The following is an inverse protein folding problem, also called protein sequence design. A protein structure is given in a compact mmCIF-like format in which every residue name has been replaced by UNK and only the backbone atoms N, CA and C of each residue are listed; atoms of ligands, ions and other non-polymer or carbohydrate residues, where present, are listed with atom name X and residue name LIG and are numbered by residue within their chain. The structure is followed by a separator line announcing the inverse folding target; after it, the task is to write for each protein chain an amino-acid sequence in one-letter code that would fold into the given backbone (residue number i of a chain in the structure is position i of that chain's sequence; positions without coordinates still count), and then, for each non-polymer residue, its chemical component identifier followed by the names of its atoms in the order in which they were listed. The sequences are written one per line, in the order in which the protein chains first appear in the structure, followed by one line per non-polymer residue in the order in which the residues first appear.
data_IF_584240046364
#
_entry.id   IF_584240046364
#
_cell.length_a   1.000
_cell.length_b   1.000
_cell.length_c   1.000
_cell.angle_alpha   90.00
_cell.angle_beta   90.00
_cell.angle_gamma   90.00
#
_symmetry.space_group_name_H-M   'P 1'
#
loop_
_entity.id
_entity.type
_entity.pdbx_description
1 polymer ?
#
# COMPACT_ATOMS: atom_id res chain seq x y z
N UNK A 1 -20.47 -16.08 -0.97
CA UNK A 1 -21.90 -16.10 -0.04
C UNK A 1 -21.67 -15.42 0.89
N UNK A 2 -21.74 -14.13 1.18
CA UNK A 2 -21.68 -13.73 2.85
C UNK A 2 -23.34 -13.28 3.62
N UNK A 3 -23.44 -14.01 4.82
CA UNK A 3 -24.64 -13.85 5.89
C UNK A 3 -24.46 -12.62 6.35
N UNK A 4 -25.40 -11.64 6.72
CA UNK A 4 -25.60 -11.21 7.76
C UNK A 4 -24.65 -10.92 8.91
N UNK A 5 -24.58 -12.12 9.34
CA UNK A 5 -23.56 -12.54 10.82
C UNK A 5 -22.75 -12.53 10.55
N UNK A 6 -22.23 -12.77 9.33
CA UNK A 6 -20.42 -12.83 8.87
C UNK A 6 -20.54 -11.05 8.48
N UNK A 7 -21.02 -10.67 7.85
CA UNK A 7 -20.86 -8.78 8.10
C UNK A 7 -20.97 -8.18 9.50
N UNK A 8 -22.12 -8.09 10.27
CA UNK A 8 -22.62 -7.87 11.05
C UNK A 8 -21.15 -8.42 12.35
N UNK A 9 -20.51 -9.55 12.46
CA UNK A 9 -19.26 -10.02 13.30
C UNK A 9 -18.33 -9.13 12.97
N UNK A 10 -17.84 -8.62 11.92
CA UNK A 10 -17.13 -7.52 11.29
C UNK A 10 -17.47 -6.17 12.40
N UNK A 11 -18.26 -5.83 12.22
CA UNK A 11 -19.29 -4.41 12.56
C UNK A 11 -18.78 -4.15 14.09
N UNK A 12 -19.37 -5.14 14.63
CA UNK A 12 -18.74 -5.57 16.09
C UNK A 12 -17.65 -4.97 16.52
N UNK A 13 -17.03 -5.97 15.82
CA UNK A 13 -15.61 -5.00 16.71
C UNK A 13 -14.85 -4.35 16.28
N UNK A 14 -14.75 -3.76 15.11
CA UNK A 14 -14.40 -2.56 14.24
C UNK A 14 -14.99 -0.98 14.65
N UNK A 15 -16.71 -1.59 14.99
CA UNK A 15 -17.05 -0.07 15.67
C UNK A 15 -16.49 1.04 17.08
N UNK A 16 -15.37 -0.03 17.23
CA UNK A 16 -14.46 0.38 18.39
C UNK A 16 -13.60 0.73 18.28
N UNK A 17 -12.99 0.84 16.94
CA UNK A 17 -11.79 1.29 16.29
C UNK A 17 -11.72 2.75 16.54
N UNK A 18 -13.01 3.56 15.32
CA UNK A 18 -12.55 4.87 15.38
C UNK A 18 -14.14 5.50 16.09
N UNK A 19 -13.57 6.57 16.77
CA UNK A 19 -14.29 7.70 18.00
C UNK A 19 -15.41 7.38 18.38
N UNK A 20 -16.13 6.47 19.32
CA UNK A 20 -18.04 6.58 19.16
C UNK A 20 -18.68 7.82 19.71
N UNK A 21 -18.41 9.21 17.95
CA UNK A 21 -19.31 10.37 18.54
C UNK A 21 -19.80 10.33 17.35
N UNK A 22 -21.69 10.56 17.58
CA UNK A 22 -22.17 10.81 16.64
C UNK A 22 -22.12 11.90 15.71
N UNK A 23 -21.34 13.29 16.09
CA UNK A 23 -20.64 13.83 15.29
C UNK A 23 -20.36 13.82 13.86
N UNK A 24 -19.70 12.43 13.99
CA UNK A 24 -18.44 12.24 12.96
C UNK A 24 -19.32 12.73 11.72
N UNK A 25 -18.06 12.72 10.57
CA UNK A 25 -18.21 12.74 9.23
C UNK A 25 -17.85 11.90 8.36
N UNK A 26 -18.60 10.89 7.66
CA UNK A 26 -17.79 9.71 6.50
C UNK A 26 -17.61 10.72 5.40
N UNK A 27 -16.41 10.34 4.56
CA UNK A 27 -16.99 10.53 2.97
C UNK A 27 -16.30 9.36 2.67
N UNK A 28 -17.35 8.82 1.83
CA UNK A 28 -17.03 7.90 0.47
C UNK A 28 -17.35 8.12 -0.28
N UNK A 29 -16.30 7.30 -1.29
CA UNK A 29 -16.23 7.21 -2.74
C UNK A 29 -16.26 6.03 -2.93
N UNK A 30 -15.89 5.00 -2.62
CA UNK A 30 -15.31 3.28 -2.99
C UNK A 30 -17.08 3.23 -3.54
N UNK A 31 -16.96 2.14 -4.72
CA UNK A 31 -18.53 1.84 -4.57
C UNK A 31 -19.10 0.71 -3.76
N UNK A 32 -20.43 0.85 -3.16
CA UNK A 32 -20.82 0.11 -2.10
C UNK A 32 -21.06 -1.53 -2.46
N UNK A 33 -20.91 -1.95 -4.01
CA UNK A 33 -21.05 -3.15 -4.35
C UNK A 33 -19.71 -3.80 -3.59
N UNK A 34 -18.53 -3.03 -3.47
CA UNK A 34 -17.38 -3.62 -2.83
C UNK A 34 -17.56 -3.95 -1.30
N UNK A 35 -17.49 -5.07 -1.10
CA UNK A 35 -17.56 -5.56 0.82
C UNK A 35 -16.58 -4.93 1.64
N UNK A 36 -15.75 -4.45 1.22
CA UNK A 36 -15.16 -2.91 2.24
C UNK A 36 -15.50 -1.89 2.47
N UNK A 37 -16.14 -1.29 1.60
CA UNK A 37 -17.00 0.05 1.66
C UNK A 37 -18.65 0.11 2.49
N UNK A 38 -18.74 -1.21 1.65
CA UNK A 38 -20.40 -1.79 2.43
C UNK A 38 -20.20 -2.14 3.84
N UNK A 39 -19.06 -2.80 4.74
CA UNK A 39 -18.95 -2.74 6.19
C UNK A 39 -18.90 -1.56 6.52
N UNK A 40 -17.84 -0.86 6.11
CA UNK A 40 -17.86 0.20 6.60
C UNK A 40 -19.01 1.10 6.75
N UNK A 41 -19.31 1.38 5.83
CA UNK A 41 -21.18 2.02 5.59
C UNK A 41 -22.20 1.07 7.16
N UNK A 42 -22.26 -0.05 7.22
CA UNK A 42 -22.87 -0.42 8.55
C UNK A 42 -21.79 -0.06 9.66
N UNK A 43 -20.88 0.05 9.78
CA UNK A 43 -20.02 0.69 10.78
C UNK A 43 -20.64 2.17 11.25
N UNK A 44 -20.75 2.95 10.18
CA UNK A 44 -20.68 4.43 10.33
C UNK A 44 -22.03 3.96 10.79
N UNK A 45 -22.98 3.67 9.99
CA UNK A 45 -24.67 3.68 10.82
C UNK A 45 -24.58 3.36 12.04
N UNK A 46 -23.88 2.05 12.21
CA UNK A 46 -23.88 1.60 13.83
C UNK A 46 -23.67 2.66 14.93
N UNK A 47 -22.43 3.67 14.14
CA UNK A 47 -21.56 4.45 14.83
C UNK A 47 -22.60 5.68 14.70
N UNK A 48 -23.60 6.00 14.52
CA UNK A 48 -24.50 6.79 13.97
C UNK A 48 -24.14 7.99 13.02
N UNK A 49 -22.77 8.45 12.58
CA UNK A 49 -22.16 9.12 11.70
C UNK A 49 -22.45 9.28 10.35
N UNK A 50 -22.43 10.55 10.06
CA UNK A 50 -23.30 11.36 8.75
C UNK A 50 -22.56 10.40 7.23
N UNK A 51 -22.71 10.05 6.98
CA UNK A 51 -21.92 9.68 5.32
C UNK A 51 -22.25 10.38 4.42
N UNK A 52 -21.30 10.41 3.61
CA UNK A 52 -21.49 11.46 2.86
C UNK A 52 -21.25 10.63 1.20
N UNK A 53 -21.79 10.76 -0.10
CA UNK A 53 -21.30 9.87 -1.06
C UNK A 53 -20.36 10.89 -2.13
N UNK A 54 -19.49 10.38 -2.95
CA UNK A 54 -19.16 11.38 -4.20
C UNK A 54 -18.83 10.83 -5.04
N UNK A 55 -19.59 10.59 -5.96
CA UNK A 55 -19.47 9.68 -7.43
C UNK A 55 -18.29 9.90 -8.01
N UNK A 56 -17.73 11.33 -8.20
CA UNK A 56 -16.66 10.99 -8.87
C UNK A 56 -15.38 11.24 -8.69
N UNK A 57 -13.86 10.73 -8.68
CA UNK A 57 -13.21 10.92 -7.75
C UNK A 57 -12.47 12.01 -8.06
N UNK A 58 -12.69 12.84 -8.98
CA UNK A 58 -11.72 14.13 -9.55
C UNK A 58 -12.88 15.41 -8.18
N UNK A 59 -13.81 15.31 -7.62
CA UNK A 59 -14.27 16.47 -7.05
C UNK A 59 -13.97 15.82 -5.22
N UNK A 60 -13.55 14.29 -5.27
CA UNK A 60 -13.32 13.90 -3.46
C UNK A 60 -12.18 15.50 -2.90
N UNK A 61 -11.28 16.02 -3.92
CA UNK A 61 -10.80 17.69 -3.14
C UNK A 61 -11.66 19.10 -2.71
N UNK A 62 -13.06 18.51 -3.54
CA UNK A 62 -13.87 20.09 -3.26
C UNK A 62 -14.51 19.59 -2.47
N UNK A 63 -15.25 18.38 -2.22
CA UNK A 63 -15.56 17.37 -1.27
C UNK A 63 -15.62 17.43 -0.22
N UNK A 64 -14.27 17.14 0.13
CA UNK A 64 -13.22 17.59 1.49
C UNK A 64 -13.30 18.59 2.21
N UNK A 65 -13.25 20.19 1.17
CA UNK A 65 -13.23 20.82 1.91
C UNK A 65 -14.41 21.62 2.24
N UNK A 66 -15.21 21.18 1.57
CA UNK A 66 -17.10 21.24 1.73
C UNK A 66 -17.43 20.83 3.08
N UNK A 67 -17.31 19.23 2.90
CA UNK A 67 -17.78 18.82 4.10
C UNK A 67 -16.86 18.40 5.49
N UNK A 68 -15.79 18.85 5.12
CA UNK A 68 -14.72 18.77 6.17
C UNK A 68 -14.93 17.66 7.08
N UNK A 69 -14.99 16.40 6.40
CA UNK A 69 -14.94 14.76 6.95
C UNK A 69 -13.90 14.65 8.15
N UNK A 70 -14.29 13.52 8.99
CA UNK A 70 -13.84 13.38 10.05
C UNK A 70 -12.64 12.19 9.84
N UNK A 71 -13.31 11.25 8.95
CA UNK A 71 -12.86 10.13 8.83
C UNK A 71 -13.10 9.95 7.28
N UNK A 72 -12.57 9.32 6.48
CA UNK A 72 -11.92 8.62 5.27
C UNK A 72 -11.57 6.78 5.08
N UNK A 73 -12.34 6.45 4.10
CA UNK A 73 -11.99 5.04 3.33
C UNK A 73 -11.52 5.23 2.22
N UNK A 74 -10.21 4.92 2.19
CA UNK A 74 -9.20 5.04 0.98
C UNK A 74 -8.63 3.66 0.41
N UNK A 75 -7.95 3.61 -0.59
CA UNK A 75 -7.00 2.85 -1.26
C UNK A 75 -5.51 3.30 -1.35
N UNK A 76 -4.89 2.59 -0.55
CA UNK A 76 -3.31 3.29 -1.23
C UNK A 76 -3.18 3.83 -2.29
N UNK A 77 -3.34 3.60 -3.30
CA UNK A 77 -3.12 4.23 -4.58
C UNK A 77 -3.83 5.38 -4.86
N UNK A 78 -5.05 5.87 -4.23
CA UNK A 78 -5.66 7.28 -4.12
C UNK A 78 -5.20 8.05 -3.14
N UNK A 79 -4.74 7.11 -2.09
CA UNK A 79 -3.68 8.26 -0.96
C UNK A 79 -2.35 8.48 -1.54
N UNK A 80 -1.85 7.53 -2.34
CA UNK A 80 -0.46 8.00 -2.91
C UNK A 80 -1.02 9.38 -3.76
N UNK A 81 -1.52 9.63 -4.59
CA UNK A 81 -2.59 10.51 -5.65
C UNK A 81 -2.63 11.78 -4.93
N UNK A 82 -3.23 11.35 -3.90
CA UNK A 82 -3.33 12.75 -2.96
C UNK A 82 -1.69 13.15 -2.49
N UNK A 83 -1.16 12.71 -2.01
CA UNK A 83 0.47 12.93 -1.78
C UNK A 83 0.95 13.29 -2.78
N UNK A 84 1.08 12.81 -3.95
CA UNK A 84 1.63 13.84 -5.01
C UNK A 84 1.21 14.34 -5.50
N UNK A 85 -0.39 15.23 -5.69
CA UNK A 85 -0.66 16.45 -5.62
C UNK A 85 -0.43 17.61 -4.27
N UNK A 86 0.11 16.80 -3.17
CA UNK A 86 1.04 17.76 -2.30
C UNK A 86 2.13 18.38 -2.80
N UNK A 87 2.88 17.05 -2.91
CA UNK A 87 4.73 17.35 -3.38
C UNK A 87 4.42 18.09 -4.86
N UNK A 88 3.37 17.99 -5.70
CA UNK A 88 3.75 19.29 -6.46
C UNK A 88 3.04 20.29 -6.18
N UNK A 89 2.63 20.85 -5.44
CA UNK A 89 2.33 22.36 -4.42
C UNK A 89 3.59 22.79 -3.55
N UNK A 90 3.91 21.76 -3.56
CA UNK A 90 5.73 21.86 -2.50
C UNK A 90 6.26 22.23 -3.58
N UNK A 91 6.84 21.11 -4.26
CA UNK A 91 7.61 21.66 -6.01
C UNK A 91 7.68 22.83 -6.22
N UNK A 92 6.52 23.60 -6.29
CA UNK A 92 6.22 25.02 -7.01
C UNK A 92 6.73 25.98 -6.23
N UNK A 93 6.74 25.62 -4.61
CA UNK A 93 7.41 27.02 -4.10
C UNK A 93 8.72 26.97 -4.42
N UNK A 94 8.96 28.54 -3.94
CA UNK A 94 10.31 28.81 -4.03
C UNK A 94 11.11 29.21 -3.41
N UNK A 95 12.79 29.49 -2.88
CA UNK A 95 12.94 29.79 -1.86
C UNK A 95 12.90 28.85 -0.15
N UNK A 96 12.83 30.09 0.61
CA UNK A 96 13.19 29.41 2.13
C UNK A 96 11.76 28.45 2.20
N UNK A 97 10.33 28.99 1.54
CA UNK A 97 9.16 28.41 2.19
C UNK A 97 9.19 26.59 1.37
N UNK A 98 10.57 26.10 0.47
CA UNK A 98 10.23 25.30 -0.55
C UNK A 98 11.45 24.24 0.62
N UNK A 99 12.24 24.80 1.12
CA UNK A 99 13.18 24.26 2.17
C UNK A 99 12.67 23.98 3.60
N UNK A 100 11.85 24.77 4.04
CA UNK A 100 11.06 23.98 5.06
C UNK A 100 9.81 22.80 4.25
N UNK A 101 9.72 23.12 3.89
CA UNK A 101 8.43 22.37 3.10
C UNK A 101 9.12 21.23 2.57
N UNK A 102 10.03 20.35 2.01
CA UNK A 102 11.19 19.30 2.23
C UNK A 102 11.73 19.01 3.37
N UNK A 103 12.08 19.83 4.37
CA UNK A 103 12.92 19.51 5.58
C UNK A 103 11.29 19.09 6.43
N UNK A 104 10.24 19.31 6.41
CA UNK A 104 9.35 18.72 7.00
C UNK A 104 9.10 17.55 6.51
N UNK A 105 8.79 17.22 5.30
CA UNK A 105 8.51 15.84 4.50
C UNK A 105 9.45 14.67 5.06
N UNK A 106 11.45 15.26 5.02
CA UNK A 106 11.93 14.48 5.85
C UNK A 106 12.12 14.37 6.71
N UNK A 107 11.45 15.26 7.43
CA UNK A 107 11.30 14.87 9.10
C UNK A 107 10.54 13.80 9.19
N UNK A 108 8.81 13.82 8.32
CA UNK A 108 8.07 13.11 8.20
C UNK A 108 8.58 11.39 8.07
N UNK A 109 8.84 11.33 7.06
CA UNK A 109 9.61 10.04 6.91
C UNK A 109 10.33 9.33 7.86
N UNK A 110 10.91 10.03 8.73
CA UNK A 110 11.87 9.70 9.86
C UNK A 110 10.87 9.28 10.89
N UNK A 111 9.49 9.40 10.75
CA UNK A 111 8.47 8.89 12.23
C UNK A 111 8.34 7.87 12.61
N UNK A 112 8.54 7.57 13.35
CA UNK A 112 8.49 6.32 14.40
C UNK A 112 7.03 6.16 14.86
N UNK A 113 6.21 5.02 14.67
CA UNK A 113 5.38 4.74 15.53
C UNK A 113 5.65 4.59 16.92
N UNK A 114 6.14 3.83 17.44
CA UNK A 114 6.81 3.31 18.40
C UNK A 114 7.54 4.46 19.62
N UNK A 115 7.40 5.60 19.19
CA UNK A 115 7.83 6.82 19.84
C UNK A 115 8.88 7.21 19.22
N UNK A 116 9.47 9.19 19.35
CA UNK A 116 10.22 9.41 19.32
C UNK A 116 11.00 10.08 20.09
N UNK A 117 12.22 11.32 19.54
CA UNK A 117 13.21 11.33 21.11
C UNK A 117 12.36 12.58 21.26
N UNK A 118 12.34 13.55 22.08
CA UNK A 118 11.59 15.16 22.64
C UNK A 118 11.83 15.87 21.68
N UNK A 119 13.27 15.97 21.53
CA UNK A 119 14.04 16.85 20.39
C UNK A 119 13.07 16.96 18.91
N UNK A 120 12.73 15.49 18.26
CA UNK A 120 12.14 15.43 17.17
C UNK A 120 10.59 15.84 17.36
N UNK A 121 9.63 15.64 18.15
CA UNK A 121 8.80 16.24 18.76
C UNK A 121 8.59 17.47 18.49
N UNK A 122 9.87 18.41 19.33
CA UNK A 122 9.44 19.79 19.18
C UNK A 122 10.02 20.35 17.68
N UNK A 123 10.84 19.34 17.09
CA UNK A 123 10.85 20.00 15.37
C UNK A 123 9.43 19.34 14.90
N UNK A 124 9.34 18.35 15.37
CA UNK A 124 7.49 17.99 14.54
C UNK A 124 6.39 18.97 15.14
N UNK A 125 6.45 19.32 15.83
CA UNK A 125 5.52 20.45 16.13
C UNK A 125 5.60 21.63 15.34
N UNK A 126 6.71 22.16 14.77
CA UNK A 126 7.54 23.49 14.01
C UNK A 126 6.91 23.00 12.73
N UNK A 127 7.08 21.76 12.32
CA UNK A 127 6.75 21.20 10.62
C UNK A 127 5.22 20.97 10.41
N UNK A 128 4.53 20.76 11.70
CA UNK A 128 2.92 21.20 11.95
C UNK A 128 2.21 22.28 11.67
N UNK A 129 2.97 22.88 12.32
CA UNK A 129 2.39 24.49 12.80
C UNK A 129 2.43 24.87 10.92
N UNK A 130 3.79 24.49 10.35
CA UNK A 130 4.28 25.25 9.26
C UNK A 130 4.00 24.94 7.79
N UNK A 131 3.62 23.80 7.74
CA UNK A 131 3.36 22.94 6.77
C UNK A 131 2.04 21.81 6.98
N UNK A 132 2.18 21.20 7.94
CA UNK A 132 1.62 20.48 7.94
C UNK A 132 -0.03 20.77 8.03
N UNK A 133 -0.24 21.93 8.64
CA UNK A 133 -1.71 22.31 9.03
C UNK A 133 -2.09 22.83 7.37
N UNK A 134 -1.33 23.18 6.77
CA UNK A 134 -1.48 23.53 5.09
C UNK A 134 -2.75 21.92 4.70
N UNK A 135 -1.58 21.22 5.02
CA UNK A 135 -2.38 19.51 4.38
C UNK A 135 -3.62 20.08 5.04
N UNK A 136 -4.15 19.76 6.39
CA UNK A 136 -5.32 19.67 7.08
C UNK A 136 -6.02 20.61 6.43
N UNK A 137 -5.80 21.81 6.30
CA UNK A 137 -6.90 22.74 5.98
C UNK A 137 -7.16 22.18 4.52
N UNK A 138 -6.36 21.58 3.39
CA UNK A 138 -6.75 20.98 2.19
C UNK A 138 -7.60 19.97 2.06
N UNK A 139 -7.80 19.44 3.31
CA UNK A 139 -8.54 17.91 3.26
C UNK A 139 -9.68 18.11 4.26
N UNK A 140 -9.99 19.63 4.30
CA UNK A 140 -11.18 19.66 5.38
C UNK A 140 -10.71 20.25 6.36
N UNK A 141 -9.70 20.22 7.45
CA UNK A 141 -9.33 20.77 8.57
C UNK A 141 -9.78 19.77 9.82
N UNK A 142 -11.01 18.87 9.71
CA UNK A 142 -11.26 17.57 10.96
C UNK A 142 -11.16 16.35 10.44
N UNK A 143 -10.10 15.89 9.13
CA UNK A 143 -9.95 15.17 8.99
C UNK A 143 -9.26 14.39 10.05
N UNK A 144 -8.58 13.31 10.69
CA UNK A 144 -8.21 12.71 11.80
C UNK A 144 -7.77 11.21 11.52
N UNK A 145 -8.77 10.37 11.13
CA UNK A 145 -8.75 9.01 10.81
C UNK A 145 -9.20 9.15 8.96
N UNK A 146 -8.09 8.34 8.61
CA UNK A 146 -8.00 7.63 7.27
C UNK A 146 -7.76 5.92 7.05
N UNK A 147 -8.60 5.17 6.93
CA UNK A 147 -8.60 3.61 7.09
C UNK A 147 -8.47 2.95 5.70
N UNK A 148 -7.37 2.60 5.05
CA UNK A 148 -6.83 2.11 4.03
C UNK A 148 -6.53 0.48 3.90
N UNK A 149 -7.61 0.06 3.21
CA UNK A 149 -7.47 -1.17 2.47
C UNK A 149 -7.21 -1.63 0.79
N UNK A 150 -7.67 -3.19 0.46
CA UNK A 150 -7.64 -3.44 -0.24
C UNK A 150 -6.53 -3.73 -0.87
N UNK A 151 -5.16 -2.69 -0.65
CA UNK A 151 -3.62 -3.45 -0.72
C UNK A 151 -2.52 -2.41 0.15
N UNK A 152 -1.31 -3.21 -0.64
CA UNK A 152 -0.41 -2.57 0.81
C UNK A 152 0.32 -1.03 0.49
N UNK A 153 0.32 -0.32 2.12
CA UNK A 153 0.18 0.85 1.88
C UNK A 153 1.60 0.96 1.85
N UNK A 154 2.35 1.95 1.16
CA UNK A 154 4.42 2.11 1.41
C UNK A 154 4.23 2.87 2.67
N UNK A 155 4.92 2.11 3.51
CA UNK A 155 5.71 2.81 4.56
C UNK A 155 6.04 4.01 4.90
N UNK A 156 6.67 4.36 3.96
CA UNK A 156 7.00 6.10 3.44
C UNK A 156 5.62 6.64 3.90
N UNK A 157 4.77 6.55 3.28
CA UNK A 157 4.24 7.02 2.95
C UNK A 157 2.96 7.35 4.74
N UNK A 158 2.88 6.02 4.85
CA UNK A 158 2.23 5.60 6.29
C UNK A 158 2.69 6.80 7.27
N UNK A 159 4.46 6.82 7.33
CA UNK A 159 4.75 7.13 8.28
C UNK A 159 4.88 9.25 7.98
N UNK A 160 4.82 9.61 6.96
CA UNK A 160 4.79 11.09 6.34
C UNK A 160 3.27 11.77 7.10
N UNK A 161 2.40 10.74 6.81
CA UNK A 161 0.64 11.03 7.01
C UNK A 161 0.93 11.17 9.00
N UNK A 162 1.05 10.04 9.64
CA UNK A 162 1.06 9.88 10.69
C UNK A 162 2.13 11.42 11.61
N UNK A 163 2.71 11.41 10.81
CA UNK A 163 3.94 12.85 10.91
C UNK A 163 2.82 14.54 10.90
N UNK A 164 1.75 13.91 9.71
CA UNK A 164 1.48 15.21 9.62
C UNK A 164 0.07 15.44 10.78
N UNK A 165 0.09 14.27 11.45
CA UNK A 165 -1.25 14.19 12.22
C UNK A 165 -2.38 13.77 11.60
N UNK A 166 -2.18 12.89 10.41
CA UNK A 166 -3.38 11.66 10.30
C UNK A 166 -3.20 10.42 10.32
N UNK A 167 -4.17 10.06 11.13
CA UNK A 167 -3.78 8.44 11.44
C UNK A 167 -4.47 7.49 10.08
N UNK A 168 -3.14 7.26 9.83
CA UNK A 168 -3.62 5.96 8.35
C UNK A 168 -3.54 4.47 9.60
N UNK A 169 -4.72 4.04 9.20
CA UNK A 169 -5.33 2.51 9.98
C UNK A 169 -5.47 1.58 8.31
N UNK A 170 -3.95 0.70 8.52
CA UNK A 170 -3.98 -0.53 7.57
C UNK A 170 -5.01 -1.37 7.63
N UNK A 171 -5.74 -1.87 7.39
CA UNK A 171 -6.69 -2.77 7.31
C UNK A 171 -6.30 -4.24 6.30
N UNK A 172 -6.64 -5.61 6.50
CA UNK A 172 -6.37 -6.81 5.91
C UNK A 172 -7.66 -7.47 5.84
N UNK A 173 -7.74 -8.18 4.59
CA UNK A 173 -8.80 -9.09 4.48
C UNK A 173 -9.65 -9.12 3.02
N UNK A 174 -10.33 -10.07 3.15
CA UNK A 174 -11.07 -10.43 1.73
C UNK A 174 -12.21 -10.42 1.65
N UNK A 175 -12.71 -10.60 0.43
CA UNK A 175 -14.66 -10.83 0.10
C UNK A 175 -14.95 -11.86 1.25
N UNK A 176 -14.61 -13.31 1.13
CA UNK A 176 -14.30 -14.32 1.78
C UNK A 176 -14.29 -14.23 3.27
N UNK A 177 -13.90 -12.85 4.03
CA UNK A 177 -13.64 -13.14 5.48
C UNK A 177 -14.43 -11.68 5.88
N UNK A 178 -15.54 -11.03 5.01
CA UNK A 178 -16.22 -10.01 5.31
C UNK A 178 -16.14 -8.59 6.00
N UNK A 179 -14.99 -8.30 5.44
CA UNK A 179 -14.03 -8.20 4.82
C UNK A 179 -12.83 -8.43 5.52
N UNK A 180 -12.91 -7.85 6.75
CA UNK A 180 -12.15 -7.78 8.12
C UNK A 180 -11.34 -8.86 8.52
N UNK A 181 -10.25 -9.07 8.49
CA UNK A 181 -9.42 -10.43 9.24
C UNK A 181 -8.18 -9.10 10.57
N UNK A 182 -7.63 -8.55 9.91
CA UNK A 182 -7.14 -7.80 10.82
C UNK A 182 -6.89 -6.13 10.12
N UNK A 183 -6.40 -5.18 11.57
CA UNK A 183 -6.85 -3.86 11.21
C UNK A 183 -5.68 -3.07 12.00
N UNK A 184 -4.96 -1.95 11.79
CA UNK A 184 -4.46 -0.99 12.97
C UNK A 184 -5.41 -0.50 13.60
N UNK A 185 -4.87 -0.14 14.67
CA UNK A 185 -5.73 0.25 15.73
C UNK A 185 -5.23 1.75 17.09
N UNK A 186 -5.41 1.75 17.86
CA UNK A 186 -5.56 3.05 18.70
C UNK A 186 -4.47 2.42 19.87
N UNK A 187 -4.10 1.07 20.13
CA UNK A 187 -3.78 0.92 21.07
C UNK A 187 -1.86 1.28 21.19
N UNK A 188 -1.05 1.07 22.10
CA UNK A 188 0.75 0.77 22.03
C UNK A 188 0.36 -0.51 21.72
N UNK A 189 1.81 -0.31 20.71
CA UNK A 189 2.27 -1.59 19.73
C UNK A 189 1.14 -1.97 18.57
N UNK A 190 0.14 -1.52 19.00
CA UNK A 190 -0.94 -2.15 17.29
C UNK A 190 -0.68 -1.29 16.51
N UNK A 191 0.59 -0.21 15.94
CA UNK A 191 0.79 0.72 15.10
C UNK A 191 2.00 0.18 14.71
N UNK A 192 2.58 -0.61 13.46
CA UNK A 192 3.34 -0.99 13.17
C UNK A 192 3.33 -0.96 11.54
N UNK A 193 3.96 0.40 11.11
CA UNK A 193 4.48 0.98 9.98
C UNK A 193 4.60 -0.85 9.18
N UNK A 194 3.94 -0.92 7.62
CA UNK A 194 4.10 -2.43 7.12
C UNK A 194 3.77 -3.09 7.88
N UNK A 195 2.66 -3.23 8.30
CA UNK A 195 1.48 -4.51 9.03
C UNK A 195 0.26 -3.97 8.83
N UNK A 196 -0.73 -5.01 9.23
CA UNK A 196 -2.11 -4.61 9.13
C UNK A 196 -2.66 -4.48 10.10
N UNK A 197 -1.81 -4.39 11.38
CA UNK A 197 -2.68 -4.61 12.83
C UNK A 197 -2.86 -5.62 13.53
N UNK A 198 -3.32 -5.64 14.54
CA UNK A 198 -3.64 -6.87 15.45
C UNK A 198 -4.53 -7.65 14.43
N UNK A 199 -5.02 -9.01 15.17
CA UNK A 199 -6.10 -9.82 14.71
C UNK A 199 -7.62 -9.40 15.19
N UNK A 200 -8.34 -9.46 14.74
CA UNK A 200 -10.07 -9.03 15.15
C UNK A 200 -10.08 -10.04 16.21
N UNK A 201 -10.46 -9.56 17.46
CA UNK A 201 -11.29 -10.21 18.71
C UNK A 201 -11.99 -11.81 18.51
N UNK A 202 -12.42 -11.63 17.48
CA UNK A 202 -13.23 -12.94 17.12
C UNK A 202 -13.30 -13.26 15.93
N UNK A 203 -11.68 -13.19 15.51
CA UNK A 203 -10.99 -14.20 14.52
C UNK A 203 -10.30 -14.61 14.80
N UNK A 204 -9.42 -16.01 14.38
CA UNK A 204 -8.72 -16.34 14.97
C UNK A 204 -7.48 -17.08 13.61
N UNK A 205 -6.58 -16.40 13.47
CA UNK A 205 -5.29 -17.04 12.55
C UNK A 205 -4.81 -17.97 12.90
N UNK A 206 -4.39 -18.90 11.82
CA UNK A 206 -2.72 -19.63 11.55
C UNK A 206 -2.16 -19.62 10.23
N UNK A 207 -1.26 -19.38 10.91
CA UNK A 207 0.12 -19.68 9.53
C UNK A 207 0.21 -20.97 9.60
N UNK A 208 0.03 -21.30 7.85
CA UNK A 208 0.61 -22.72 7.70
C UNK A 208 2.56 -22.99 7.45
N UNK A 209 2.39 -24.26 7.08
CA UNK A 209 3.88 -24.26 6.79
C UNK A 209 4.62 -23.53 5.61
N UNK A 210 3.92 -23.32 4.74
CA UNK A 210 4.30 -22.52 3.59
C UNK A 210 4.24 -21.33 3.37
N UNK A 211 3.95 -21.04 4.92
CA UNK A 211 3.61 -19.35 5.28
C UNK A 211 2.15 -19.02 4.97
N UNK A 212 1.56 -19.86 4.37
CA UNK A 212 -0.03 -18.93 4.29
C UNK A 212 -1.19 -19.19 5.69
N UNK A 213 -1.85 -17.66 5.23
CA UNK A 213 -2.41 -17.02 6.26
C UNK A 213 -3.92 -17.85 5.89
N UNK A 214 -4.10 -18.89 7.14
CA UNK A 214 -5.58 -19.34 7.11
C UNK A 214 -6.39 -18.79 8.39
N UNK A 215 -7.47 -18.52 7.94
CA UNK A 215 -8.82 -17.89 9.02
C UNK A 215 -9.66 -18.84 9.20
N UNK A 216 -10.05 -18.36 10.88
CA UNK A 216 -11.88 -19.34 10.94
C UNK A 216 -11.89 -18.14 11.60
N UNK A 217 -13.49 -18.14 11.78
CA UNK A 217 -14.04 -17.12 12.63
C UNK A 217 -15.74 -16.75 12.10
N UNK A 218 -16.19 -15.96 12.64
CA UNK A 218 -17.49 -15.85 12.13
C UNK A 218 -17.60 -14.87 10.86
N UNK A 219 -16.38 -14.15 10.43
CA UNK A 219 -16.21 -13.04 9.55
C UNK A 219 -16.11 -14.56 7.89
N UNK A 220 -16.02 -15.66 8.21
CA UNK A 220 -15.81 -16.36 7.06
C UNK A 220 -17.07 -16.88 6.03
N UNK A 221 -16.54 -16.64 5.15
CA UNK A 221 -17.90 -16.84 3.94
C UNK A 221 -18.40 -18.32 4.27
N UNK A 222 -19.99 -18.21 4.05
CA UNK A 222 -20.52 -19.81 3.80
C UNK A 222 -19.76 -20.39 2.96
N UNK A 223 -19.53 -19.90 1.77
CA UNK A 223 -18.93 -20.80 0.35
C UNK A 223 -19.54 -19.88 -0.84
N UNK A 224 -19.17 -20.38 -2.28
CA UNK A 224 -19.02 -19.70 -3.44
C UNK A 224 -20.71 -20.23 -3.67
N UNK A 225 -21.39 -19.26 -4.44
CA UNK A 225 -22.90 -19.51 -4.56
C UNK A 225 -22.75 -20.71 -5.57
N UNK A 226 -23.73 -21.88 -5.52
CA UNK A 226 -23.46 -23.01 -6.75
C UNK A 226 -22.48 -23.96 -7.22
N UNK A 227 -21.49 -23.39 -6.70
CA UNK A 227 -19.72 -23.81 -6.39
C UNK A 227 -19.23 -24.30 -5.56
N UNK A 228 -19.86 -25.97 -4.56
CA UNK A 228 -19.32 -26.52 -3.51
C UNK A 228 -18.12 -26.92 -3.84
N UNK A 229 -17.45 -27.26 -5.35
CA UNK A 229 -16.75 -27.80 -5.66
C UNK A 229 -15.42 -26.78 -4.87
N UNK A 230 -15.36 -25.57 -5.54
CA UNK A 230 -14.38 -23.76 -5.64
C UNK A 230 -14.68 -23.88 -3.79
N UNK A 231 -15.66 -24.02 -3.26
CA UNK A 231 -15.72 -24.02 -1.67
C UNK A 231 -15.26 -24.62 -0.70
N UNK A 232 -15.10 -26.18 -1.29
CA UNK A 232 -14.22 -27.00 -0.93
C UNK A 232 -12.63 -26.91 -0.79
N UNK A 233 -11.93 -26.23 -1.85
CA UNK A 233 -10.92 -26.24 -2.23
C UNK A 233 -10.23 -24.74 -1.56
N UNK A 234 -11.27 -24.09 -1.54
CA UNK A 234 -10.49 -23.24 -0.23
C UNK A 234 -10.47 -23.13 1.12
N UNK A 235 -10.92 -23.95 1.79
CA UNK A 235 -11.20 -25.11 2.66
C UNK A 235 -10.38 -26.24 3.12
N UNK A 236 -9.70 -25.87 4.29
CA UNK A 236 -8.89 -27.34 5.26
C UNK A 236 -10.15 -27.92 5.69
N UNK A 237 -9.47 -29.23 5.79
CA UNK A 237 -9.97 -30.67 6.66
C UNK A 237 -10.54 -30.25 7.38
N UNK A 238 -9.76 -29.12 8.37
CA UNK A 238 -10.34 -28.91 9.65
C UNK A 238 -10.95 -27.61 10.14
N UNK A 239 -11.50 -26.91 8.75
CA UNK A 239 -12.42 -26.30 8.53
C UNK A 239 -11.86 -24.65 8.51
N UNK A 240 -10.41 -24.55 8.59
CA UNK A 240 -10.03 -23.04 8.25
C UNK A 240 -9.60 -22.75 7.03
N UNK A 241 -10.33 -21.19 6.50
CA UNK A 241 -10.18 -20.78 4.90
C UNK A 241 -8.76 -20.60 4.29
N UNK A 242 -8.29 -21.07 3.53
CA UNK A 242 -6.88 -20.92 2.88
C UNK A 242 -7.17 -19.11 1.93
N UNK A 243 -6.73 -18.15 2.48
CA UNK A 243 -6.70 -17.16 2.00
C UNK A 243 -6.11 -16.88 0.51
N UNK A 244 -4.72 -18.02 0.57
CA UNK A 244 -4.09 -17.45 -0.55
C UNK A 244 -2.56 -16.69 -0.86
N UNK A 245 -2.95 -15.83 0.72
CA UNK A 245 -2.12 -14.67 1.13
C UNK A 245 -0.68 -15.09 1.59
N UNK A 246 0.29 -14.74 1.65
CA UNK A 246 1.40 -15.44 2.81
C UNK A 246 1.31 -14.36 3.54
N UNK A 247 1.78 -14.03 4.93
CA UNK A 247 1.40 -13.81 6.08
C UNK A 247 2.76 -14.16 7.24
N UNK A 248 3.34 -13.30 8.48
CA UNK A 248 3.65 -13.51 9.89
C UNK A 248 2.92 -12.75 10.77
N UNK A 249 3.54 -13.16 11.57
CA UNK A 249 2.99 -12.37 12.76
C UNK A 249 4.43 -11.97 13.13
N UNK A 250 3.95 -10.63 13.88
CA UNK A 250 5.83 -9.47 14.21
C UNK A 250 5.87 -9.70 15.70
N UNK A 251 6.39 -9.75 16.79
CA UNK A 251 6.64 -9.75 18.10
C UNK A 251 5.94 -8.93 18.73
N UNK A 252 5.38 -8.21 17.83
CA UNK A 252 4.28 -7.37 19.19
C UNK A 252 2.96 -7.80 18.35
N UNK A 253 2.82 -9.38 17.94
CA UNK A 253 1.38 -9.89 17.61
C UNK A 253 0.56 -9.47 16.04
N UNK A 254 1.28 -8.10 15.67
CA UNK A 254 0.53 -7.62 14.78
C UNK A 254 0.67 -8.69 13.18
N UNK A 255 -0.88 -8.52 12.34
CA UNK A 255 -0.41 -9.51 10.91
C UNK A 255 0.57 -8.60 10.09
N UNK A 256 1.87 -9.27 9.56
CA UNK A 256 2.18 -8.47 7.93
C UNK A 256 2.19 -9.30 6.93
N UNK A 257 1.41 -9.23 5.77
CA UNK A 257 1.41 -9.44 4.65
C UNK A 257 2.50 -9.65 3.62
N UNK A 258 3.06 -10.27 3.42
CA UNK A 258 4.58 -10.48 2.28
C UNK A 258 4.09 -11.10 0.71
N UNK A 259 3.12 -11.56 0.75
CA UNK A 259 2.95 -12.06 -0.57
C UNK A 259 1.78 -12.92 -0.95
N UNK A 260 1.51 -12.99 -2.31
CA UNK A 260 0.06 -13.96 -2.67
C UNK A 260 0.64 -14.90 -3.06
N UNK A 261 0.38 -16.44 -2.46
CA UNK A 261 0.65 -17.87 -2.87
C UNK A 261 1.01 -18.14 -4.13
N UNK A 262 0.09 -17.39 -4.85
CA UNK A 262 0.19 -17.54 -6.88
C UNK A 262 1.25 -16.96 -7.37
N UNK A 263 1.89 -16.31 -6.51
CA UNK A 263 2.79 -14.49 -7.14
C UNK A 263 3.81 -15.24 -6.47
N UNK A 264 4.07 -15.97 -5.28
CA UNK A 264 5.76 -16.26 -4.72
C UNK A 264 6.30 -17.41 -5.82
N UNK A 265 7.36 -17.42 -6.44
CA UNK A 265 7.78 -18.42 -7.02
C UNK A 265 9.36 -18.81 -6.30
N UNK A 266 9.47 -20.15 -6.88
CA UNK A 266 10.53 -20.88 -6.79
C UNK A 266 11.98 -20.61 -7.06
N UNK A 267 13.26 -20.08 -6.83
CA UNK A 267 14.28 -20.71 -7.90
C UNK A 267 15.02 -22.10 -7.69
N UNK A 268 16.02 -22.09 -8.42
CA UNK A 268 16.27 -23.34 -8.49
C UNK A 268 16.88 -23.96 -7.09
N UNK A 269 17.46 -23.17 -6.36
CA UNK A 269 17.79 -23.41 -4.55
C UNK A 269 17.19 -23.52 -4.06
N UNK A 270 15.86 -23.75 -4.63
CA UNK A 270 14.77 -24.25 -3.89
C UNK A 270 14.15 -23.20 -2.71
N UNK A 271 14.47 -21.99 -3.10
CA UNK A 271 14.17 -20.67 -1.92
C UNK A 271 12.78 -20.00 -2.91
N UNK A 272 11.98 -19.87 -1.77
CA UNK A 272 10.64 -18.98 -2.06
C UNK A 272 11.14 -17.35 -2.32
N UNK A 273 10.72 -16.93 -3.07
CA UNK A 273 10.73 -15.45 -3.05
C UNK A 273 8.98 -14.82 -3.32
N UNK A 274 9.40 -14.04 -2.67
CA UNK A 274 8.03 -12.80 -2.36
C UNK A 274 8.21 -11.33 -3.50
N UNK A 275 7.86 -11.91 -4.70
CA UNK A 275 8.46 -10.53 -5.76
C UNK A 275 7.40 -9.44 -5.24
N UNK A 276 6.41 -9.40 -4.76
CA UNK A 276 5.57 -7.99 -4.43
C UNK A 276 6.02 -7.27 -3.35
N UNK A 277 6.77 -7.91 -2.11
CA UNK A 277 7.52 -7.45 -1.07
C UNK A 277 8.53 -6.65 -1.57
N UNK A 278 9.44 -7.13 -2.65
CA UNK A 278 10.68 -6.41 -3.36
C UNK A 278 9.95 -5.51 -4.02
N UNK A 279 8.98 -5.47 -4.42
CA UNK A 279 9.15 -4.60 -5.84
C UNK A 279 7.93 -3.60 -4.99
N UNK A 280 7.49 -3.28 -4.36
CA UNK A 280 6.78 -2.34 -3.54
C UNK A 280 7.85 -1.37 -2.88
N UNK A 281 9.28 -2.19 -2.30
CA UNK A 281 9.64 -1.61 -2.31
C UNK A 281 10.70 -0.56 -3.05
N UNK A 282 10.89 -1.08 -3.95
CA UNK A 282 11.69 -0.25 -4.84
C UNK A 282 10.81 0.65 -5.34
N UNK A 283 9.37 0.37 -5.79
CA UNK A 283 8.37 1.42 -6.38
C UNK A 283 8.14 2.53 -5.02
N UNK A 284 9.15 2.31 -4.07
CA UNK A 284 9.42 3.70 -3.12
C UNK A 284 9.91 4.71 -3.90
N UNK A 285 11.23 4.07 -4.53
CA UNK A 285 11.75 4.90 -5.67
C UNK A 285 11.58 6.00 -5.95
N UNK A 286 11.52 7.54 -5.93
CA UNK A 286 10.76 7.97 -7.09
C UNK A 286 11.77 8.29 -8.79
N UNK A 287 12.66 7.20 -8.14
CA UNK A 287 13.08 6.95 -9.85
C UNK A 287 12.62 5.74 -10.48
N UNK A 288 11.61 4.85 -9.69
CA UNK A 288 11.14 3.99 -10.53
C UNK A 288 9.65 3.74 -10.73
N UNK A 289 8.68 3.96 -11.76
CA UNK A 289 7.16 3.85 -11.82
C UNK A 289 6.82 2.19 -11.71
N UNK A 290 7.48 1.63 -12.66
CA UNK A 290 6.43 0.22 -12.42
C UNK A 290 7.50 -0.88 -12.29
N UNK A 291 7.94 -1.67 -11.49
CA UNK A 291 9.04 -2.86 -11.58
C UNK A 291 8.53 -4.37 -11.47
N UNK A 292 8.96 -5.74 -12.11
CA UNK A 292 8.49 -6.93 -12.09
C UNK A 292 9.52 -7.75 -11.84
N UNK A 293 10.00 -8.34 -10.32
CA UNK A 293 10.50 -9.52 -9.72
C UNK A 293 10.13 -10.60 -11.03
N UNK A 294 11.46 -10.95 -11.13
CA UNK A 294 11.22 -12.37 -12.04
C UNK A 294 12.44 -13.54 -11.39
N UNK A 295 12.42 -15.19 -11.74
CA UNK A 295 13.63 -16.05 -11.45
C UNK A 295 12.98 -17.12 -10.89
N UNK A 296 12.08 -17.32 -11.80
CA UNK A 296 11.11 -18.34 -11.09
C UNK A 296 12.03 -19.63 -12.14
N UNK A 297 12.31 -20.41 -11.51
CA UNK A 297 13.31 -21.52 -12.35
C UNK A 297 14.63 -21.07 -12.54
N UNK A 298 15.01 -19.94 -11.86
CA UNK A 298 16.07 -19.52 -12.32
C UNK A 298 17.32 -19.73 -11.03
N UNK A 299 18.29 -18.78 -11.34
CA UNK A 299 19.73 -19.25 -9.92
C UNK A 299 19.31 -18.48 -9.03
N UNK A 300 19.06 -17.10 -9.59
CA UNK A 300 18.54 -15.82 -8.50
C UNK A 300 17.38 -15.17 -8.93
N UNK A 301 16.67 -14.00 -8.00
CA UNK A 301 16.10 -13.31 -8.50
C UNK A 301 16.60 -11.83 -8.93
N UNK A 302 15.85 -11.86 -10.05
CA UNK A 302 16.03 -10.61 -11.18
C UNK A 302 14.80 -9.61 -11.75
N UNK A 303 15.37 -8.23 -12.04
CA UNK A 303 13.92 -7.43 -12.12
C UNK A 303 14.16 -6.64 -13.69
N UNK A 304 12.98 -6.85 -14.07
CA UNK A 304 12.86 -5.82 -15.00
C UNK A 304 11.81 -4.24 -14.46
N UNK A 305 12.26 -3.04 -14.67
CA UNK A 305 12.33 -2.10 -14.55
C UNK A 305 11.73 -1.08 -15.62
N UNK A 306 10.46 -0.59 -15.33
CA UNK A 306 10.04 0.60 -16.12
C UNK A 306 9.91 1.76 -15.31
N UNK A 307 10.96 2.82 -15.73
CA UNK A 307 11.68 4.11 -14.84
C UNK A 307 10.41 5.29 -15.05
N UNK A 308 10.31 5.99 -13.65
CA UNK A 308 9.49 7.32 -13.83
C UNK A 308 10.34 8.50 -14.86
N UNK A 309 10.54 8.29 -15.86
CA UNK A 309 10.64 9.09 -16.81
C UNK A 309 10.59 10.36 -16.64
N UNK A 310 9.66 11.10 -16.08
CA UNK A 310 9.42 12.34 -15.72
C UNK A 310 10.45 12.19 -14.54
N UNK A 311 10.13 11.84 -13.49
CA UNK A 311 11.14 12.22 -12.50
C UNK A 311 12.30 12.75 -12.83
N UNK A 312 13.06 11.29 -13.83
CA UNK A 312 14.20 10.83 -14.57
C UNK A 312 14.49 12.53 -15.02
N UNK A 313 13.70 13.21 -16.31
CA UNK A 313 13.87 14.33 -16.90
C UNK A 313 14.34 15.31 -16.00
N UNK A 314 13.51 15.43 -14.98
CA UNK A 314 13.44 16.88 -14.15
C UNK A 314 14.99 16.45 -13.38
N UNK A 315 15.56 15.31 -12.70
CA UNK A 315 16.22 15.30 -11.80
C UNK A 315 18.26 15.40 -12.98
N UNK A 316 17.75 14.85 -14.22
CA UNK A 316 18.97 14.88 -15.09
C UNK A 316 18.92 16.43 -15.18
N UNK A 317 18.13 17.16 -15.42
CA UNK A 317 18.30 18.61 -15.59
C UNK A 317 19.15 19.50 -14.50
N UNK A 318 18.64 19.10 -13.32
CA UNK A 318 19.43 19.46 -12.23
C UNK A 318 20.75 19.08 -12.40
N UNK A 319 21.16 17.85 -13.16
CA UNK A 319 22.50 17.50 -13.29
C UNK A 319 22.93 17.39 -14.26
N UNK A 320 22.74 18.60 -15.07
CA UNK A 320 23.40 18.88 -16.55
C UNK A 320 23.57 17.50 -17.29
N UNK A 321 22.44 16.80 -17.14
CA UNK A 321 22.57 15.57 -18.13
C UNK A 321 21.70 15.63 -18.71
N UNK A 322 21.65 15.36 -20.26
CA UNK A 322 20.54 15.50 -21.86
C UNK A 322 20.48 14.19 -21.86
N UNK A 323 19.16 13.87 -22.09
CA UNK A 323 18.94 12.41 -22.76
C UNK A 323 17.49 12.91 -23.93
N UNK A 324 17.64 12.25 -25.36
CA UNK A 324 17.01 13.28 -26.29
C UNK A 324 15.44 12.16 -26.69
N UNK A 325 15.88 10.90 -26.11
CA UNK A 325 14.85 9.87 -25.96
C UNK A 325 14.88 9.08 -24.68
N UNK A 326 13.69 8.06 -24.27
CA UNK A 326 13.61 7.43 -23.21
C UNK A 326 14.54 6.32 -23.13
N UNK A 327 14.71 5.83 -25.00
CA UNK A 327 16.08 4.65 -25.03
C UNK A 327 17.33 4.93 -24.88
N UNK A 328 17.47 6.46 -24.65
CA UNK A 328 18.49 6.87 -24.50
C UNK A 328 19.29 7.17 -22.92
N UNK A 329 18.32 7.24 -22.61
CA UNK A 329 17.90 7.22 -20.71
C UNK A 329 18.16 6.05 -19.87
N UNK A 330 17.73 5.47 -20.56
CA UNK A 330 17.93 3.50 -20.09
C UNK A 330 19.32 3.21 -20.47
N UNK A 331 19.80 3.94 -21.55
CA UNK A 331 21.09 3.37 -22.03
C UNK A 331 22.70 4.02 -21.14
N UNK A 332 21.70 5.82 -20.47
CA UNK A 332 22.67 6.35 -19.75
C UNK A 332 23.60 5.53 -18.88
N UNK A 333 24.15 5.40 -18.39
CA UNK A 333 25.29 5.19 -17.16
C UNK A 333 24.92 5.95 -15.75
N UNK A 334 24.72 7.41 -16.10
CA UNK A 334 24.47 8.00 -15.34
C UNK A 334 23.26 7.37 -14.36
N UNK A 335 22.20 7.43 -15.14
CA UNK A 335 20.78 7.10 -14.38
C UNK A 335 20.82 5.51 -14.40
N UNK A 336 21.53 4.21 -14.53
CA UNK A 336 21.70 3.25 -14.62
C UNK A 336 22.17 2.66 -13.40
N UNK A 337 22.72 3.95 -13.05
CA UNK A 337 23.95 3.79 -11.43
C UNK A 337 23.16 4.16 -10.73
N UNK A 338 22.08 5.11 -11.12
CA UNK A 338 21.44 5.85 -9.49
C UNK A 338 20.60 4.35 -9.60
N UNK A 339 19.90 4.02 -10.49
CA UNK A 339 18.90 2.80 -10.38
C UNK A 339 19.27 2.08 -9.79
N UNK A 340 20.34 1.92 -9.82
CA UNK A 340 21.47 0.16 -9.46
C UNK A 340 21.61 1.17 -7.75
N UNK A 341 22.11 2.36 -7.32
CA UNK A 341 22.05 2.58 -6.13
C UNK A 341 20.46 2.38 -5.34
N UNK A 342 19.25 2.28 -5.71
CA UNK A 342 17.87 2.06 -5.17
C UNK A 342 17.74 0.65 -4.81
N UNK A 343 18.44 -0.26 -5.69
CA UNK A 343 18.19 -1.60 -5.89
C UNK A 343 19.51 -1.96 -4.86
N UNK A 344 20.60 -1.94 -4.37
CA UNK A 344 21.50 -2.33 -3.35
C UNK A 344 21.21 -1.48 -2.19
N UNK A 345 20.24 -0.50 -2.30
CA UNK A 345 19.62 0.11 -1.00
C UNK A 345 18.28 -0.93 -0.44
N UNK A 346 17.67 -1.02 -1.26
CA UNK A 346 16.85 -2.49 -1.09
C UNK A 346 17.30 -3.61 -0.52
N UNK A 347 18.75 -4.01 -1.60
CA UNK A 347 19.19 -5.35 -1.00
C UNK A 347 19.32 -5.41 0.32
N UNK A 348 20.05 -4.42 0.98
CA UNK A 348 20.70 -4.81 2.01
C UNK A 348 19.46 -4.73 3.27
N UNK A 349 18.24 -4.71 3.04
CA UNK A 349 16.95 -5.40 4.06
C UNK A 349 16.62 -6.43 3.46
N UNK A 350 17.32 -7.40 2.33
CA UNK A 350 16.60 -8.36 1.93
C UNK A 350 17.50 -9.72 2.43
N UNK A 351 16.68 -10.79 2.78
CA UNK A 351 17.55 -11.75 2.99
C UNK A 351 18.79 -12.10 2.10
N UNK A 352 19.88 -13.00 1.80
CA UNK A 352 20.65 -13.30 0.68
C UNK A 352 20.07 -13.50 -0.47
N UNK A 353 19.76 -14.92 -0.70
CA UNK A 353 18.39 -15.31 -1.15
C UNK A 353 17.49 -14.64 -2.19
N UNK A 354 16.99 -13.31 -1.51
CA UNK A 354 15.86 -12.51 -1.82
C UNK A 354 16.36 -11.74 -2.73
N UNK A 355 17.73 -11.30 -2.80
CA UNK A 355 18.39 -9.87 -3.25
C UNK A 355 18.24 -10.52 -4.84
N UNK A 356 18.20 -8.98 -5.68
CA UNK A 356 17.86 -8.73 -7.31
C UNK A 356 19.71 -8.71 -7.51
N UNK A 357 19.94 -9.68 -8.27
CA UNK A 357 21.18 -10.07 -8.69
C UNK A 357 21.47 -9.06 -10.12
N UNK A 358 20.27 -8.82 -11.16
CA UNK A 358 20.76 -8.22 -12.02
C UNK A 358 18.99 -7.71 -12.33
N UNK A 359 19.50 -6.47 -13.13
CA UNK A 359 18.21 -5.90 -13.58
C UNK A 359 18.20 -5.16 -14.68
N UNK A 360 17.38 -5.21 -15.55
CA UNK A 360 17.38 -4.21 -17.06
C UNK A 360 15.90 -3.13 -16.66
N UNK A 361 16.46 -2.11 -18.15
CA UNK A 361 15.35 -1.08 -17.61
C UNK A 361 14.41 -0.82 -19.25
N UNK A 362 13.45 -0.77 -18.79
CA UNK A 362 12.48 -0.52 -20.20
C UNK A 362 12.68 0.48 -20.76
N UNK A 363 12.03 1.43 -22.27
CA UNK A 363 12.12 2.88 -22.71
C UNK A 363 10.18 2.86 -22.60
N UNK A 364 9.85 2.09 -22.46
CA UNK A 364 8.60 2.65 -22.56
C UNK A 364 7.47 2.41 -20.84
N UNK A 365 6.89 3.47 -20.81
CA UNK A 365 6.26 3.31 -19.36
C UNK A 365 5.28 2.56 -19.42
N UNK A 366 4.41 1.85 -18.46
CA UNK A 366 3.80 0.93 -18.49
C UNK A 366 2.21 1.58 -18.01
N UNK A 367 1.69 1.39 -18.99
CA UNK A 367 -0.40 1.76 -18.30
C UNK A 367 -1.00 0.64 -18.80
N UNK A 368 -2.64 1.28 -18.32
CA UNK A 368 -3.65 -0.01 -19.13
C UNK A 368 -3.39 0.01 -20.15
N UNK A 369 -3.14 1.62 -20.89
CA UNK A 369 -3.61 1.50 -22.75
C UNK A 369 -2.55 0.73 -23.40
N UNK A 370 -1.42 0.56 -23.14
CA UNK A 370 -0.48 0.01 -23.79
C UNK A 370 -0.16 -1.49 -23.07
N UNK A 371 -1.34 -1.97 -21.95
CA UNK A 371 -1.48 -2.97 -22.30
C UNK A 371 -0.96 -3.98 -20.65
N UNK A 372 -0.07 -3.65 -20.43
CA UNK A 372 0.89 -3.78 -19.13
C UNK A 372 0.29 -3.69 -18.02
N UNK A 373 -0.85 -2.89 -17.52
CA UNK A 373 -1.72 -2.79 -16.24
C UNK A 373 -2.71 -3.41 -16.53
N UNK A 374 -3.36 -3.77 -15.67
CA UNK A 374 -4.74 -4.11 -15.49
C UNK A 374 -5.91 -2.49 -15.30
N UNK A 375 -7.14 -1.79 -15.12
CA UNK A 375 -7.37 -1.01 -14.81
C UNK A 375 -7.32 -0.77 -13.31
N UNK A 376 -7.13 -1.42 -12.34
CA UNK A 376 -6.68 -1.42 -11.45
C UNK A 376 -5.33 -1.35 -10.90
N UNK A 377 -4.45 -0.89 -12.10
CA UNK A 377 -3.13 -0.44 -12.39
C UNK A 377 -2.25 -1.78 -11.37
N UNK A 378 -2.48 -3.21 -11.42
CA UNK A 378 -1.64 -4.09 -11.28
C UNK A 378 -1.28 -4.54 -12.58
N UNK A 379 0.12 -5.14 -12.37
CA UNK A 379 0.48 -5.76 -13.55
C UNK A 379 0.04 -7.15 -13.87
N UNK A 380 0.23 -6.98 -15.55
CA UNK A 380 -0.37 -7.98 -16.47
C UNK A 380 0.93 -8.91 -16.66
N UNK A 381 2.14 -9.99 -15.55
CA UNK A 381 2.87 -10.37 -15.37
C UNK A 381 3.24 -11.01 -16.75
N UNK A 382 2.15 -11.63 -17.36
CA UNK A 382 1.90 -12.90 -18.47
C UNK A 382 2.66 -11.98 -20.01
N UNK A 383 1.73 -10.43 -19.95
CA UNK A 383 2.03 -9.98 -21.23
C UNK A 383 3.25 -9.07 -20.60
N UNK A 384 3.58 -8.75 -19.39
CA UNK A 384 4.70 -7.74 -19.83
C UNK A 384 6.24 -9.28 -19.93
N UNK A 385 6.26 -10.70 -19.49
CA UNK A 385 6.93 -11.03 -19.62
C UNK A 385 6.79 -11.74 -21.13
N UNK A 386 5.91 -11.98 -21.76
CA UNK A 386 5.60 -12.20 -23.60
C UNK A 386 6.20 -10.92 -24.12
N UNK A 387 6.17 -9.47 -23.85
CA UNK A 387 6.34 -8.55 -24.54
C UNK A 387 8.05 -7.92 -24.17
N UNK A 388 8.71 -8.31 -23.27
CA UNK A 388 9.90 -7.89 -22.71
C UNK A 388 10.82 -9.68 -23.09
N UNK A 389 10.54 -10.37 -23.44
CA UNK A 389 11.23 -11.98 -23.21
C UNK A 389 12.46 -11.82 -23.73
N UNK A 390 12.78 -10.75 -24.80
CA UNK A 390 14.11 -10.92 -25.33
C UNK A 390 14.78 -9.91 -24.02
N UNK A 391 14.41 -9.00 -23.26
CA UNK A 391 15.11 -8.53 -22.17
C UNK A 391 15.73 -9.21 -20.88
N UNK A 392 14.68 -10.38 -20.42
CA UNK A 392 14.12 -11.42 -19.11
C UNK A 392 15.17 -12.32 -20.08
N UNK A 393 15.75 -12.65 -21.19
CA UNK A 393 16.81 -13.64 -21.13
C UNK A 393 18.04 -12.90 -20.78
N UNK A 394 18.37 -11.80 -20.98
CA UNK A 394 19.44 -11.33 -20.46
C UNK A 394 19.52 -11.10 -19.66
N UNK A 395 18.70 -11.37 -18.43
CA UNK A 395 18.87 -11.65 -16.71
C UNK A 395 19.38 -12.79 -16.32
N UNK A 396 19.75 -13.84 -16.99
CA UNK A 396 19.68 -15.51 -16.48
C UNK A 396 20.32 -15.66 -17.30
#
# INVERSE_FOLDING_TARGET
MLSHANILSNVEVTKLIPPQTPDYTALSFLPLCHVYERMLTYMYQYNGYSIYYVDNVALIGDAMREIKPNIISTVPRLLESIFDKIMTTGRKLKGIKRMIFFWAINLGKKYNSQGNSSWYYFRLWIARKLVFSKWHAALGGNLDLIVSGAASLQIRLASIFWAAGFRVLEGYGLTETSPVVSVNNWGKNEIEFGTVGPVLKNVKIRIAEDGEIQVNGPNVMIGYYKEPGLTKEVMTEDGWFKTGDIGRLTEYGNLKITDRKKEIFKTVSGKYIAPQLIENKLKESPFIENIMVLGENQKYPAAIISPNFFHIKNWCAVKNQHFSSNADAIKNPVIRERIAKEIKSVNSQLGEHERIVKFELTDQAWSVDSGELTPTLKLKRAVITAKYATLIDKLF
#
